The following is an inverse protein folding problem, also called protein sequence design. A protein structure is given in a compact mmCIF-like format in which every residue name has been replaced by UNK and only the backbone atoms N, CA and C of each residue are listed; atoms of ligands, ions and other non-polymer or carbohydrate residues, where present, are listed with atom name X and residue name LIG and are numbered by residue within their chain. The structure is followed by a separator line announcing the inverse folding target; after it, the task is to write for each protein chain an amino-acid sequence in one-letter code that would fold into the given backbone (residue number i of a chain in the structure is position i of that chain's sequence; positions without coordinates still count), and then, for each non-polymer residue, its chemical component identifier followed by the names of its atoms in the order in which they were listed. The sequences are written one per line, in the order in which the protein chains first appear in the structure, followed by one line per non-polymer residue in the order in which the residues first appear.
data_IF_614086350794
#
_entry.id   IF_614086350794
#
_cell.length_a   1.000
_cell.length_b   1.000
_cell.length_c   1.000
_cell.angle_alpha   90.00
_cell.angle_beta   90.00
_cell.angle_gamma   90.00
#
_symmetry.space_group_name_H-M   'P 1'
#
loop_
_entity.id
_entity.type
_entity.pdbx_description
1 polymer ?
#
# COMPACT_ATOMS: atom_id res chain seq x y z
N UNK A 1 -29.90 -11.82 9.34
CA UNK A 1 -28.82 -10.78 8.45
C UNK A 1 -29.25 -10.78 6.82
N UNK A 2 -29.19 -10.00 5.91
CA UNK A 2 -29.11 -10.03 4.67
C UNK A 2 -27.89 -10.12 4.21
N UNK A 3 -27.68 -11.10 2.77
CA UNK A 3 -26.40 -10.92 2.40
C UNK A 3 -25.53 -9.49 1.49
N UNK A 4 -26.42 -8.60 1.94
CA UNK A 4 -25.44 -7.45 1.68
C UNK A 4 -25.06 -6.95 3.40
N UNK A 5 -25.46 -6.81 4.35
CA UNK A 5 -25.31 -7.14 5.62
C UNK A 5 -23.89 -7.81 5.82
N UNK A 6 -24.17 -8.71 5.32
CA UNK A 6 -22.70 -9.70 5.78
C UNK A 6 -21.44 -9.34 4.72
N UNK A 7 -21.70 -8.99 3.42
CA UNK A 7 -21.11 -8.33 2.59
C UNK A 7 -20.32 -6.86 2.79
N UNK A 8 -21.44 -6.23 3.70
CA UNK A 8 -20.40 -4.49 4.00
C UNK A 8 -19.73 -4.89 5.23
N UNK A 9 -20.19 -5.95 6.58
CA UNK A 9 -19.16 -6.20 7.04
C UNK A 9 -18.10 -6.84 6.82
N UNK A 10 -18.04 -7.93 6.10
CA UNK A 10 -16.53 -8.25 5.33
C UNK A 10 -15.86 -7.22 4.87
N UNK A 11 -16.58 -6.08 4.40
CA UNK A 11 -15.83 -5.23 3.88
C UNK A 11 -15.33 -4.14 4.71
N UNK A 12 -15.90 -3.79 6.07
CA UNK A 12 -15.52 -3.12 6.88
C UNK A 12 -14.46 -3.98 7.95
N UNK A 13 -14.48 -5.15 7.93
CA UNK A 13 -13.45 -5.94 8.52
C UNK A 13 -12.08 -5.60 7.78
N UNK A 14 -12.25 -5.84 6.43
CA UNK A 14 -11.22 -5.97 5.53
C UNK A 14 -10.27 -4.45 5.60
N UNK A 15 -11.43 -3.48 5.27
CA UNK A 15 -10.44 -2.17 5.62
C UNK A 15 -9.78 -1.35 6.88
N UNK A 16 -10.53 -2.39 7.87
CA UNK A 16 -9.69 -2.24 9.41
C UNK A 16 -8.73 -2.90 9.28
N UNK A 17 -8.03 -4.16 8.91
CA UNK A 17 -7.05 -4.92 8.81
C UNK A 17 -5.94 -4.71 7.55
N UNK A 18 -6.60 -3.69 6.89
CA UNK A 18 -5.37 -3.19 6.01
C UNK A 18 -5.07 -1.80 6.78
N UNK A 19 -5.70 -0.91 7.55
CA UNK A 19 -5.12 0.61 8.13
C UNK A 19 -4.68 -0.40 9.62
N UNK A 20 -4.68 -1.29 10.14
CA UNK A 20 -3.74 -2.17 11.09
C UNK A 20 -2.28 -2.29 10.52
N UNK A 21 -2.64 -2.84 9.08
CA UNK A 21 -1.01 -3.31 8.79
C UNK A 21 -0.48 -1.86 8.26
N UNK A 22 -1.03 -1.46 7.29
CA UNK A 22 -0.19 0.52 7.52
C UNK A 22 0.51 0.73 8.85
N UNK A 23 -0.25 0.63 9.71
CA UNK A 23 -0.09 1.60 10.74
C UNK A 23 1.29 0.89 11.49
N UNK A 24 1.37 -0.51 11.70
CA UNK A 24 2.29 -1.45 11.88
C UNK A 24 3.28 -1.04 10.88
N UNK A 25 3.21 -1.13 9.94
CA UNK A 25 4.53 -1.16 8.39
C UNK A 25 5.15 0.04 8.54
N UNK A 26 4.38 1.24 8.99
CA UNK A 26 5.26 2.81 8.67
C UNK A 26 5.75 2.56 9.83
N UNK A 27 5.80 1.29 11.30
CA UNK A 27 7.09 1.52 12.06
C UNK A 27 7.80 0.99 12.47
N UNK A 28 7.80 -0.19 11.66
CA UNK A 28 8.37 -1.41 10.97
C UNK A 28 10.00 -0.89 10.22
N UNK A 29 9.47 -0.15 8.57
CA UNK A 29 10.11 -0.15 7.67
C UNK A 29 10.68 0.90 7.76
N UNK A 30 11.93 1.19 6.91
CA UNK A 30 12.53 2.56 7.01
C UNK A 30 11.66 3.43 5.35
N UNK A 31 11.91 4.82 5.33
CA UNK A 31 11.61 5.16 3.83
C UNK A 31 12.03 4.53 2.77
N UNK A 32 13.38 4.83 3.05
CA UNK A 32 14.01 3.82 1.69
C UNK A 32 14.28 2.57 1.17
N UNK A 33 13.74 1.65 2.35
CA UNK A 33 13.05 -0.07 2.09
C UNK A 33 11.93 0.44 1.29
N UNK A 34 11.01 0.97 2.03
CA UNK A 34 9.25 0.87 1.38
C UNK A 34 9.60 1.48 -0.05
N UNK A 35 10.62 2.60 -0.46
CA UNK A 35 10.64 3.07 -1.74
C UNK A 35 11.11 1.86 -2.89
N UNK A 36 12.07 0.93 -2.33
CA UNK A 36 12.82 -0.29 -2.98
C UNK A 36 12.10 -0.78 -3.13
N UNK A 37 11.09 -1.55 -2.48
CA UNK A 37 10.39 -2.48 -2.06
C UNK A 37 9.08 -2.09 -3.10
N UNK A 38 8.62 -1.04 -3.19
CA UNK A 38 7.50 -0.41 -4.50
C UNK A 38 8.68 -0.57 -5.95
N UNK A 39 9.49 -0.01 -5.74
CA UNK A 39 10.18 -0.09 -7.10
C UNK A 39 10.82 -1.35 -7.33
N UNK A 40 10.67 -2.71 -6.72
CA UNK A 40 11.02 -3.81 -7.04
C UNK A 40 9.31 -4.53 -7.67
N UNK A 41 8.44 -4.32 -6.37
CA UNK A 41 6.64 -4.54 -7.05
C UNK A 41 6.11 -4.16 -9.15
N UNK A 42 6.65 -3.03 -8.74
CA UNK A 42 6.46 -2.52 -9.86
C UNK A 42 7.42 -2.88 -11.45
N UNK A 43 8.45 -3.52 -10.87
CA UNK A 43 9.22 -4.63 -12.06
C UNK A 43 9.07 -5.94 -12.02
N UNK A 44 8.25 -6.54 -11.28
CA UNK A 44 7.82 -7.88 -10.76
C UNK A 44 6.47 -7.75 -11.90
N UNK A 45 5.73 -7.15 -11.64
CA UNK A 45 4.04 -6.83 -12.06
C UNK A 45 3.99 -5.31 -12.22
N UNK A 46 3.87 -4.87 -13.73
CA UNK A 46 3.74 -3.60 -14.08
C UNK A 46 2.32 -2.96 -13.44
N UNK A 47 2.64 -1.52 -13.18
CA UNK A 47 1.73 -0.42 -13.12
C UNK A 47 0.28 -0.90 -13.07
N UNK A 48 -0.93 -0.91 -12.34
CA UNK A 48 -2.27 -0.98 -13.12
C UNK A 48 -2.04 0.48 -12.93
N UNK A 49 -2.65 1.03 -14.42
CA UNK A 49 -2.56 2.39 -14.55
C UNK A 49 -4.56 2.99 -13.96
N UNK A 50 -5.53 2.25 -14.04
CA UNK A 50 -6.90 1.67 -13.63
C UNK A 50 -7.30 2.08 -12.05
N UNK A 51 -6.34 1.40 -11.69
CA UNK A 51 -6.11 1.64 -10.14
C UNK A 51 -5.81 2.90 -9.79
N UNK A 52 -5.96 3.55 -8.77
CA UNK A 52 -6.00 4.93 -9.08
C UNK A 52 -4.81 4.74 -7.44
N UNK A 53 -4.84 4.11 -6.81
CA UNK A 53 -3.53 3.50 -5.69
C UNK A 53 -2.36 3.63 -6.37
N UNK A 54 -2.26 2.49 -7.31
CA UNK A 54 -0.90 2.02 -8.00
C UNK A 54 -0.97 3.33 -8.94
N UNK A 55 -1.57 4.35 -10.09
CA UNK A 55 -1.16 4.93 -10.36
C UNK A 55 -0.44 6.39 -9.58
N UNK A 56 -0.96 6.53 -8.17
CA UNK A 56 -0.50 7.87 -7.50
C UNK A 56 0.54 7.03 -6.99
N UNK A 57 0.94 6.20 -6.56
CA UNK A 57 2.11 5.51 -6.51
C UNK A 57 3.03 5.41 -7.20
N UNK A 58 2.85 5.25 -8.42
CA UNK A 58 3.73 5.46 -9.04
C UNK A 58 4.10 6.95 -9.52
N UNK A 59 3.30 8.03 -9.39
CA UNK A 59 3.38 9.32 -9.35
C UNK A 59 4.47 10.11 -7.61
N UNK A 60 4.19 9.28 -6.84
CA UNK A 60 4.65 9.31 -5.71
C UNK A 60 5.95 9.26 -5.69
N UNK A 61 6.94 7.67 -6.73
CA UNK A 61 7.91 7.03 -6.54
C UNK A 61 8.42 8.40 -7.62
N UNK A 62 8.33 8.66 -8.53
CA UNK A 62 8.49 9.88 -9.50
C UNK A 62 9.15 11.02 -8.94
N UNK A 63 8.48 11.52 -8.13
CA UNK A 63 8.21 12.76 -7.10
C UNK A 63 9.54 12.80 -6.05
N UNK A 64 9.97 11.36 -5.52
CA UNK A 64 11.11 10.98 -4.73
C UNK A 64 12.39 10.93 -5.33
N UNK A 65 11.94 10.44 -6.61
CA UNK A 65 13.43 10.10 -7.80
C UNK A 65 13.69 11.81 -7.71
N UNK A 66 13.03 13.08 -7.41
CA UNK A 66 13.52 14.07 -7.80
C UNK A 66 13.74 14.76 -6.39
N UNK A 67 12.88 14.58 -5.67
CA UNK A 67 12.96 15.59 -4.54
C UNK A 67 14.30 14.54 -3.19
N UNK A 68 14.47 13.54 -3.66
CA UNK A 68 15.14 12.71 -2.96
C UNK A 68 15.05 12.39 -0.99
N UNK A 69 13.70 12.82 -1.01
CA UNK A 69 12.75 13.02 0.21
C UNK A 69 11.83 12.36 0.07
N UNK A 70 11.30 11.64 1.06
CA UNK A 70 9.73 10.74 1.44
C UNK A 70 9.23 11.25 2.50
N UNK A 71 8.20 12.44 2.82
CA UNK A 71 7.27 12.47 3.74
C UNK A 71 6.33 11.25 4.17
N UNK A 72 5.67 11.17 5.42
CA UNK A 72 5.01 10.27 6.11
C UNK A 72 3.71 9.68 5.11
N UNK A 73 3.67 10.72 4.46
CA UNK A 73 1.94 10.92 4.21
C UNK A 73 2.52 9.43 2.72
N UNK A 74 3.29 9.96 2.05
CA UNK A 74 4.19 9.40 0.98
C UNK A 74 4.31 7.92 1.13
N UNK A 75 5.14 7.42 2.30
CA UNK A 75 5.54 6.27 3.03
C UNK A 75 4.34 5.56 2.74
N UNK A 76 3.07 6.13 3.93
CA UNK A 76 1.73 5.62 3.87
C UNK A 76 1.41 4.69 2.81
N UNK A 77 1.36 5.78 1.69
CA UNK A 77 0.85 5.49 0.50
C UNK A 77 1.47 4.15 -0.29
N UNK A 78 2.78 4.26 0.02
CA UNK A 78 3.44 3.44 -1.15
C UNK A 78 3.08 1.91 -0.14
N UNK A 79 3.40 1.75 1.69
CA UNK A 79 2.79 1.12 2.07
C UNK A 79 1.22 -0.18 1.82
N UNK A 80 0.41 1.30 1.56
CA UNK A 80 -0.62 0.37 1.10
C UNK A 80 -0.79 0.21 -0.06
N UNK A 81 -0.37 0.48 -0.95
CA UNK A 81 0.10 -0.07 -2.37
C UNK A 81 0.85 -1.49 -2.23
N UNK A 82 1.73 -2.14 -1.68
CA UNK A 82 2.35 -2.91 -1.18
C UNK A 82 1.41 -4.04 -0.50
N UNK A 83 0.87 -3.39 0.58
CA UNK A 83 -0.64 -3.96 1.39
C UNK A 83 -1.48 -4.50 0.17
N UNK A 84 -1.80 -3.93 -0.53
CA UNK A 84 -2.88 -4.65 -1.83
C UNK A 84 -2.57 -5.26 -2.48
N UNK A 85 -1.41 -4.98 -3.09
CA UNK A 85 -0.30 -6.40 -4.06
C UNK A 85 -0.54 -7.49 -3.67
N UNK A 86 -0.76 -7.20 -1.80
CA UNK A 86 -0.03 -8.86 -1.26
C UNK A 86 1.38 -8.87 -1.25
N UNK A 87 1.99 -7.97 -1.44
CA UNK A 87 3.74 -7.96 -1.65
C UNK A 87 4.49 -8.96 -0.18
N UNK A 88 5.27 -9.55 -0.38
CA UNK A 88 5.80 -10.38 0.67
C UNK A 88 6.59 -9.61 1.89
N UNK A 89 6.20 -9.37 3.41
CA UNK A 89 6.05 -9.31 4.09
C UNK A 89 5.31 -7.72 4.28
N UNK A 90 4.11 -7.71 3.58
CA UNK A 90 3.24 -6.33 3.58
C UNK A 90 1.89 -7.04 3.76
N UNK A 91 2.03 -8.32 4.39
CA UNK A 91 0.51 -9.08 4.41
C UNK A 91 -0.87 -8.13 5.02
N UNK A 92 -2.19 -8.42 5.17
CA UNK A 92 -2.81 -7.72 6.24
C UNK A 92 -3.96 -9.36 6.38
N UNK A 93 -4.02 -9.08 7.70
CA UNK A 93 -5.43 -10.52 8.46
C UNK A 93 -4.50 -11.49 8.63
N UNK A 94 -3.54 -11.18 9.78
CA UNK A 94 -3.36 -12.65 10.34
C UNK A 94 -4.04 -12.83 11.43
#
# INVERSE_FOLDING_TARGET
MSALDDAYEGMMIENYMISEAIDKYVKIYSPQQVVNDAISSFREESVDEEDSIEAFSKEILKTIARIKRVSDKQKRCLIKMLVLRGEDGYEYGY
#
